data_IF_842745421435
#
_entry.id   IF_842745421435
#
_cell.length_a   1.000
_cell.length_b   1.000
_cell.length_c   1.000
_cell.angle_alpha   90.00
_cell.angle_beta   90.00
_cell.angle_gamma   90.00
#
_symmetry.space_group_name_H-M   'P 1'
#
loop_
_entity.id
_entity.type
_entity.pdbx_description
1 polymer ?
#
# COMPACT_ATOMS: atom_id res chain seq x y z
N UNK A 1 15.11 12.41 7.17
CA UNK A 1 14.06 11.62 6.61
C UNK A 1 12.53 11.32 7.19
N UNK A 2 11.64 11.26 6.12
CA UNK A 2 10.08 11.67 6.52
C UNK A 2 9.77 9.75 7.24
N UNK A 3 9.12 10.49 8.13
CA UNK A 3 8.16 8.77 8.69
C UNK A 3 7.34 8.01 8.32
N UNK A 4 7.21 7.00 8.15
CA UNK A 4 6.18 6.19 7.26
C UNK A 4 5.00 6.56 7.39
N UNK A 5 4.31 7.02 6.49
CA UNK A 5 2.48 7.67 6.73
C UNK A 5 2.03 8.84 6.51
N UNK A 6 3.59 9.84 6.74
CA UNK A 6 3.61 11.18 6.64
C UNK A 6 2.70 11.75 5.50
N UNK A 7 1.80 12.16 5.17
CA UNK A 7 1.36 12.70 3.96
C UNK A 7 2.06 13.58 3.11
N UNK A 8 2.37 13.31 2.02
CA UNK A 8 3.17 14.04 0.56
C UNK A 8 2.86 14.26 0.00
N UNK A 9 1.70 14.19 -0.89
CA UNK A 9 1.21 14.32 -1.93
C UNK A 9 -0.40 13.86 -1.74
N UNK A 10 -1.32 14.73 -2.75
CA UNK A 10 -2.41 14.17 -3.43
C UNK A 10 -2.62 14.38 -4.63
N UNK A 11 -3.05 12.87 -5.02
CA UNK A 11 -3.45 12.24 -6.12
C UNK A 11 -5.14 11.79 -6.63
N UNK A 12 -5.15 12.72 -7.97
CA UNK A 12 -5.94 13.16 -8.56
C UNK A 12 -6.07 12.48 -9.92
N UNK A 13 -7.42 11.31 -10.28
CA UNK A 13 -7.09 10.65 -11.09
C UNK A 13 -8.70 10.77 -11.83
N UNK A 14 -9.43 11.84 -12.64
CA UNK A 14 -10.84 12.35 -12.87
C UNK A 14 -11.13 10.63 -13.41
N UNK A 15 -10.61 10.04 -14.29
CA UNK A 15 -11.30 9.10 -15.42
C UNK A 15 -11.83 8.04 -14.74
N UNK A 16 -10.71 7.44 -13.64
CA UNK A 16 -11.24 6.27 -12.87
C UNK A 16 -11.82 6.89 -11.31
N UNK A 17 -12.25 7.91 -11.26
CA UNK A 17 -12.18 9.02 -9.48
C UNK A 17 -11.97 8.59 -8.72
N UNK A 18 -10.44 8.71 -8.70
CA UNK A 18 -9.23 8.54 -7.90
C UNK A 18 -8.77 10.45 -7.05
N UNK A 19 -8.97 10.31 -5.85
CA UNK A 19 -8.60 11.61 -5.27
C UNK A 19 -8.61 11.35 -3.49
N UNK A 20 -6.80 10.97 -3.15
CA UNK A 20 -6.38 10.28 -2.39
C UNK A 20 -5.34 10.62 -1.78
N UNK A 21 -4.76 10.92 -0.79
CA UNK A 21 -4.14 11.60 0.07
C UNK A 21 -2.97 10.98 0.17
N UNK A 22 -1.64 10.79 -0.47
CA UNK A 22 -0.49 9.84 -0.46
C UNK A 22 0.73 9.69 0.78
N UNK A 23 0.95 9.05 1.54
CA UNK A 23 2.08 8.95 2.10
C UNK A 23 3.02 8.44 2.07
N UNK A 24 4.08 8.45 2.57
CA UNK A 24 5.36 8.30 2.48
C UNK A 24 5.59 6.82 2.70
N UNK A 25 6.06 6.16 1.92
CA UNK A 25 6.13 4.53 1.97
C UNK A 25 5.88 3.63 1.12
N UNK A 26 5.63 2.58 0.67
CA UNK A 26 4.86 1.22 0.57
C UNK A 26 4.89 0.21 1.13
N UNK A 27 4.81 0.32 2.50
CA UNK A 27 5.06 -1.03 3.18
C UNK A 27 2.87 -1.09 3.46
N UNK A 28 2.73 -2.41 3.99
CA UNK A 28 1.24 -2.54 4.22
C UNK A 28 0.70 -1.53 5.08
N UNK A 29 1.28 -1.51 6.00
CA UNK A 29 0.77 -0.67 7.13
C UNK A 29 0.14 1.00 6.54
N UNK A 30 1.23 1.35 5.43
CA UNK A 30 0.47 2.41 4.81
C UNK A 30 -0.18 2.47 3.97
N UNK A 31 -0.02 1.36 3.05
CA UNK A 31 -1.27 0.62 2.12
C UNK A 31 -2.40 0.74 2.32
N UNK A 32 -2.46 0.39 3.46
CA UNK A 32 -4.18 0.43 4.12
C UNK A 32 -4.82 1.39 4.53
N UNK A 33 -3.96 2.72 4.85
CA UNK A 33 -4.33 4.17 4.84
C UNK A 33 -4.80 5.03 3.86
N UNK A 34 -4.20 4.01 2.39
CA UNK A 34 -4.53 5.15 1.61
C UNK A 34 -3.13 4.99 0.34
N UNK A 35 -3.01 5.73 -0.93
CA UNK A 35 -1.78 5.48 -1.52
C UNK A 35 -0.44 5.77 -0.87
N UNK A 36 0.63 4.92 -1.27
CA UNK A 36 2.05 5.47 -0.56
C UNK A 36 3.41 5.51 -1.68
N UNK A 37 4.09 6.44 -1.53
CA UNK A 37 5.06 7.00 -2.36
C UNK A 37 6.46 6.31 -1.96
N UNK A 38 7.12 5.62 -3.26
CA UNK A 38 8.36 5.13 -2.77
C UNK A 38 9.45 5.52 -2.73
N UNK A 39 9.71 5.40 -1.51
CA UNK A 39 10.77 6.50 -0.53
C UNK A 39 12.36 6.37 -1.21
N UNK A 40 12.44 5.68 -1.99
CA UNK A 40 14.00 5.60 -3.12
C UNK A 40 13.52 6.44 -4.82
N UNK A 41 12.28 7.05 -4.50
CA UNK A 41 11.79 7.72 -5.81
C UNK A 41 12.16 9.25 -5.73
N UNK A 42 12.02 10.02 -6.69
CA UNK A 42 11.47 11.18 -6.52
C UNK A 42 10.19 11.52 -6.50
N UNK A 43 9.97 13.31 -5.66
CA UNK A 43 8.94 13.62 -5.15
C UNK A 43 8.09 13.79 -6.73
N UNK A 44 6.64 13.10 -6.81
CA UNK A 44 6.16 13.86 -8.07
C UNK A 44 6.20 15.28 -8.65
N UNK A 45 6.37 15.11 -10.18
CA UNK A 45 6.76 16.83 -10.66
C UNK A 45 8.21 17.08 -10.81
N UNK A 46 9.03 16.31 -9.85
CA UNK A 46 10.77 16.51 -10.35
C UNK A 46 10.76 15.66 -11.29
N UNK A 47 12.04 15.94 -11.86
CA UNK A 47 12.55 14.64 -13.53
C UNK A 47 13.49 13.92 -12.29
N UNK A 48 12.94 12.65 -13.00
CA UNK A 48 13.04 11.42 -12.49
C UNK A 48 11.88 10.70 -12.67
N UNK A 49 11.82 9.51 -11.64
CA UNK A 49 10.77 8.55 -11.66
C UNK A 49 9.98 8.32 -10.47
N UNK A 50 8.81 8.86 -10.16
CA UNK A 50 8.23 8.85 -9.13
C UNK A 50 7.24 7.15 -9.08
N UNK A 51 7.66 6.75 -8.02
CA UNK A 51 6.45 5.59 -8.13
C UNK A 51 5.53 5.93 -6.71
N UNK A 52 4.12 5.68 -7.07
CA UNK A 52 2.90 5.83 -6.27
C UNK A 52 2.43 4.18 -6.20
N UNK A 53 2.33 4.12 -5.21
CA UNK A 53 1.55 2.24 -5.02
C UNK A 53 0.50 2.51 -3.96
N UNK A 54 -0.44 1.60 -4.30
CA UNK A 54 -1.78 1.51 -3.81
C UNK A 54 -2.72 0.25 -4.06
N UNK A 55 -3.50 -0.16 -3.11
CA UNK A 55 -4.46 -1.92 -3.45
C UNK A 55 -5.53 -1.65 -3.97
N UNK A 56 -5.46 -2.70 -5.06
CA UNK A 56 -6.20 -2.76 -5.79
C UNK A 56 -7.90 -3.64 -5.00
N UNK A 57 -7.59 -4.31 -3.95
CA UNK A 57 -8.80 -4.17 -3.03
C UNK A 57 -8.61 -4.14 -1.72
N UNK A 58 -9.49 -4.13 -1.09
CA UNK A 58 -9.54 -4.07 0.49
C UNK A 58 -9.23 -2.63 0.93
N UNK A 59 -9.52 -2.13 2.20
CA UNK A 59 -9.30 -0.95 2.68
C UNK A 59 -9.79 0.46 1.84
N UNK A 60 -10.69 0.25 1.13
CA UNK A 60 -10.93 1.06 0.23
C UNK A 60 -10.97 0.82 -1.32
N UNK A 61 -9.35 0.08 -1.48
CA UNK A 61 -9.19 -0.10 -2.83
C UNK A 61 -8.91 0.99 -3.81
N UNK A 62 -8.30 1.98 -3.69
CA UNK A 62 -7.69 3.11 -4.20
C UNK A 62 -7.62 2.83 -5.72
N UNK A 63 -6.88 1.85 -6.27
CA UNK A 63 -6.22 1.28 -7.59
C UNK A 63 -7.30 0.56 -7.81
N UNK A 64 -8.70 -0.18 -7.25
CA UNK A 64 -9.22 -0.92 -8.06
C UNK A 64 -9.94 -0.82 -9.10
N UNK A 65 -9.57 0.28 -10.14
CA UNK A 65 -9.91 0.60 -11.29
C UNK A 65 -9.03 1.10 -12.31
N UNK A 66 -7.49 0.88 -11.72
CA UNK A 66 -6.14 1.50 -12.52
C UNK A 66 -6.16 0.78 -14.01
N UNK A 67 -6.68 -0.49 -14.00
CA UNK A 67 -7.11 -1.25 -15.23
C UNK A 67 -7.65 -0.77 -16.18
N UNK A 68 -8.52 0.14 -15.94
CA UNK A 68 -9.15 0.77 -16.99
C UNK A 68 -8.72 2.41 -17.55
N UNK A 69 -7.71 2.85 -17.20
CA UNK A 69 -7.10 3.71 -17.69
C UNK A 69 -6.34 3.18 -18.82
N UNK A 70 -6.32 4.32 -20.00
CA UNK A 70 -5.59 4.44 -21.35
C UNK A 70 -5.00 5.50 -21.24
N UNK A 71 -3.79 5.13 -22.77
CA UNK A 71 -3.04 6.52 -23.03
C UNK A 71 -3.53 7.82 -23.42
N UNK A 72 -2.99 8.81 -23.15
CA UNK A 72 -3.94 9.81 -22.84
C UNK A 72 -4.90 10.71 -21.43
N UNK A 73 -5.06 9.54 -20.88
CA UNK A 73 -5.88 9.76 -19.43
C UNK A 73 -4.88 10.78 -18.68
N UNK A 74 -5.93 11.76 -18.27
CA UNK A 74 -4.94 12.93 -16.90
C UNK A 74 -5.00 12.21 -15.71
N UNK A 75 -3.78 12.45 -15.04
CA UNK A 75 -3.02 11.92 -13.63
C UNK A 75 -2.64 13.60 -13.62
N UNK A 76 -3.19 13.95 -12.02
CA UNK A 76 -2.85 15.12 -11.48
C UNK A 76 -1.93 14.67 -10.02
N UNK A 77 -0.98 14.82 -9.73
CA UNK A 77 -0.34 15.01 -8.39
C UNK A 77 -0.32 16.61 -7.79
N UNK A 78 -0.87 16.86 -6.48
CA UNK A 78 -0.21 17.49 -5.99
C UNK A 78 0.36 17.79 -5.05
N UNK A 79 2.51 18.60 -5.00
CA UNK A 79 2.77 17.89 -3.87
C UNK A 79 3.10 19.57 -3.06
N UNK A 80 3.62 20.30 -2.34
CA UNK A 80 4.38 20.59 -1.62
C UNK A 80 5.20 22.02 -2.70
N UNK A 81 5.56 21.42 -3.40
CA UNK A 81 6.17 22.10 -4.94
C UNK A 81 5.27 22.70 -5.87
N UNK A 82 3.96 21.94 -5.62
CA UNK A 82 2.83 22.76 -6.93
C UNK A 82 2.08 21.76 -7.27
N UNK A 83 1.25 21.72 -8.41
CA UNK A 83 0.46 20.61 -9.27
C UNK A 83 1.70 20.33 -10.02
N UNK A 84 1.58 18.85 -10.29
CA UNK A 84 2.20 18.55 -11.22
C UNK A 84 1.37 17.58 -12.31
N UNK A 85 0.88 17.99 -13.64
CA UNK A 85 0.02 17.49 -14.93
C UNK A 85 0.94 15.77 -15.46
N UNK A 86 0.37 14.98 -15.50
CA UNK A 86 0.77 13.55 -16.33
C UNK A 86 0.00 13.44 -17.17
N UNK A 87 0.30 12.39 -18.06
CA UNK A 87 -0.31 12.09 -19.13
C UNK A 87 -0.16 10.73 -19.19
N UNK A 88 -1.21 9.58 -18.96
CA UNK A 88 -0.87 8.38 -18.99
C UNK A 88 -0.56 7.54 -20.84
N UNK A 89 0.84 7.20 -20.52
CA UNK A 89 1.50 6.61 -22.19
C UNK A 89 1.56 4.96 -21.45
N UNK A 90 1.57 4.09 -21.04
CA UNK A 90 1.35 2.93 -21.01
C UNK A 90 0.81 2.16 -19.97
N UNK A 91 0.09 1.27 -20.07
CA UNK A 91 -0.46 0.05 -19.04
C UNK A 91 0.03 -1.46 -19.25
N UNK A 92 1.17 -1.61 -17.96
CA UNK A 92 1.54 -2.71 -18.71
C UNK A 92 1.84 -3.71 -17.20
N UNK A 93 1.99 -5.28 -17.38
CA UNK A 93 1.65 -5.95 -16.33
C UNK A 93 3.04 -6.78 -16.01
N UNK A 94 3.21 -7.41 -15.05
CA UNK A 94 4.43 -8.26 -14.60
C UNK A 94 4.59 -9.24 -15.80
N UNK A 95 5.64 -8.99 -16.74
CA UNK A 95 6.49 -9.63 -17.70
C UNK A 95 6.66 -8.71 -18.86
N UNK A 96 5.99 -7.46 -18.82
CA UNK A 96 5.90 -6.56 -20.24
C UNK A 96 7.39 -5.65 -19.98
N UNK A 97 8.08 -5.34 -21.30
CA UNK A 97 9.52 -4.84 -20.92
C UNK A 97 9.52 -3.64 -20.08
N UNK A 98 10.52 -2.95 -19.83
CA UNK A 98 11.01 -2.26 -18.88
C UNK A 98 10.53 -0.93 -19.49
N UNK A 99 9.85 0.63 -19.32
CA UNK A 99 9.84 1.45 -19.88
C UNK A 99 11.40 2.32 -19.82
N UNK A 100 11.31 2.93 -21.30
CA UNK A 100 12.81 3.48 -21.28
C UNK A 100 13.21 3.98 -20.50
N UNK A 101 14.73 4.06 -20.09
CA UNK A 101 15.05 4.87 -18.76
C UNK A 101 14.93 6.45 -19.52
N UNK A 102 14.31 7.13 -18.51
CA UNK A 102 14.21 8.42 -18.81
C UNK A 102 15.58 9.37 -18.81
N UNK A 103 15.81 9.73 -19.64
CA UNK A 103 17.08 10.99 -20.43
C UNK A 103 17.20 12.45 -19.49
N UNK A 104 17.63 13.15 -19.01
CA UNK A 104 17.80 14.13 -19.01
C UNK A 104 16.91 15.13 -17.78
N UNK A 105 15.78 16.19 -18.18
CA UNK A 105 15.05 16.36 -17.09
C UNK A 105 13.50 16.28 -17.54
N UNK A 106 13.41 15.20 -17.80
CA UNK A 106 11.98 14.10 -17.93
C UNK A 106 11.06 13.99 -16.57
N UNK A 107 10.49 14.45 -16.17
CA UNK A 107 9.57 13.39 -15.62
C UNK A 107 9.02 12.43 -15.79
N UNK A 108 8.75 11.06 -15.02
CA UNK A 108 7.57 9.93 -14.88
C UNK A 108 6.71 9.56 -13.63
N UNK A 109 5.89 9.33 -13.68
CA UNK A 109 4.62 8.77 -12.91
C UNK A 109 4.52 7.45 -13.13
N UNK A 110 5.06 6.13 -12.17
CA UNK A 110 4.42 4.78 -12.22
C UNK A 110 3.57 4.76 -11.08
N UNK A 111 2.58 4.41 -11.86
CA UNK A 111 1.21 3.72 -10.49
C UNK A 111 1.12 2.40 -10.24
N UNK A 112 1.31 1.68 -9.29
CA UNK A 112 1.51 0.21 -9.03
C UNK A 112 0.10 -0.09 -8.17
N UNK A 113 -0.25 -1.22 -9.09
CA UNK A 113 -1.34 -1.91 -7.79
C UNK A 113 -1.63 -3.70 -8.00
N UNK A 114 -2.14 -4.52 -7.65
CA UNK A 114 -2.23 -5.89 -7.65
C UNK A 114 -2.60 -5.94 -8.87
N UNK A 115 -3.02 -7.06 -10.08
CA UNK A 115 -3.42 -7.80 -10.44
C UNK A 115 -4.08 -9.06 -10.54
N UNK A 116 -5.03 -9.55 -10.71
CA UNK A 116 -6.02 -10.26 -10.53
C UNK A 116 -7.28 -10.31 -10.56
N UNK A 117 -7.74 -11.21 -9.34
CA UNK A 117 -9.40 -11.52 -8.73
C UNK A 117 -8.67 -10.78 -7.60
N UNK A 118 -9.97 -9.83 -6.91
CA UNK A 118 -9.98 -9.67 -5.96
C UNK A 118 -9.50 -10.67 -4.62
N UNK A 119 -8.29 -10.04 -3.75
CA UNK A 119 -8.03 -11.27 -2.51
C UNK A 119 -7.37 -11.79 -2.88
N UNK A 120 -6.90 -12.18 -4.27
CA UNK A 120 -6.21 -13.38 -5.07
C UNK A 120 -5.36 -12.53 -6.16
N UNK A 121 -4.27 -11.80 -5.86
CA UNK A 121 -3.42 -11.42 -6.98
C UNK A 121 -3.01 -12.44 -7.36
N UNK A 122 -2.09 -12.42 -8.83
CA UNK A 122 -1.32 -12.78 -9.18
C UNK A 122 0.15 -12.17 -10.04
N UNK A 123 -0.18 -10.88 -10.16
CA UNK A 123 1.01 -9.55 -10.43
C UNK A 123 0.82 -8.95 -9.99
N UNK A 124 1.54 -7.43 -10.71
CA UNK A 124 1.24 -6.28 -10.61
C UNK A 124 0.97 -5.63 -12.03
N UNK A 125 0.01 -4.35 -11.69
CA UNK A 125 -0.15 -3.83 -12.85
C UNK A 125 0.73 -2.27 -12.21
N UNK A 126 0.94 -1.67 -13.81
CA UNK A 126 2.06 -0.68 -13.83
C UNK A 126 1.43 0.25 -14.93
N UNK A 127 1.06 1.73 -14.28
CA UNK A 127 0.60 2.38 -15.22
C UNK A 127 1.65 3.59 -15.26
N UNK A 128 2.32 3.93 -16.48
CA UNK A 128 3.25 4.99 -16.95
C UNK A 128 2.73 6.24 -17.48
N UNK A 129 2.39 7.38 -16.34
CA UNK A 129 2.56 8.42 -17.13
C UNK A 129 3.72 9.70 -17.07
N UNK A 130 3.59 10.47 -18.40
CA UNK A 130 4.90 11.32 -18.66
C UNK A 130 4.61 12.42 -18.26
N UNK A 131 5.13 13.33 -17.20
CA UNK A 131 5.05 14.88 -16.91
C UNK A 131 4.94 15.55 -18.20
N UNK A 132 3.65 16.10 -18.10
CA UNK A 132 3.68 17.61 -19.41
C UNK A 132 3.70 18.15 -18.61
N UNK A 133 3.33 19.15 -17.57
CA UNK A 133 4.06 20.18 -16.85
C UNK A 133 5.37 20.65 -16.56
N UNK A 134 5.81 21.85 -16.30
CA UNK A 134 6.85 22.12 -15.96
C UNK A 134 7.81 21.16 -14.79
N UNK A 135 8.90 20.97 -14.66
CA UNK A 135 9.55 20.12 -14.43
C UNK A 135 10.55 20.81 -13.17
N UNK A 136 9.78 20.56 -11.88
CA UNK A 136 10.62 20.97 -10.63
C UNK A 136 11.87 20.52 -10.04
N UNK A 137 12.60 21.54 -9.38
CA UNK A 137 13.67 21.02 -9.13
C UNK A 137 13.73 20.17 -7.96
N UNK A 138 14.89 19.22 -8.58
CA UNK A 138 15.28 17.60 -7.62
C UNK A 138 16.28 17.97 -6.93
N UNK A 139 15.99 18.30 -5.62
CA UNK A 139 17.12 18.69 -4.40
C UNK A 139 17.73 17.27 -4.52
N UNK A 140 19.48 17.65 -4.07
CA UNK A 140 20.31 16.32 -3.74
C UNK A 140 19.52 15.87 -2.39
N UNK A 141 19.27 14.71 -2.62
CA UNK A 141 18.70 14.04 -0.99
C UNK A 141 19.25 12.77 -1.31
N UNK A 142 19.78 12.51 -0.15
CA UNK A 142 19.77 11.08 0.09
C UNK A 142 18.76 9.40 -0.33
N UNK A 143 19.23 8.92 -1.40
CA UNK A 143 18.10 7.98 -1.81
C UNK A 143 17.98 7.16 -1.01
N UNK A 144 16.89 6.57 0.46
CA UNK A 144 16.87 5.89 1.20
C UNK A 144 16.83 4.22 -0.28
N UNK A 145 17.30 3.35 0.92
CA UNK A 145 17.18 1.61 0.48
C UNK A 145 16.01 1.56 0.90
N UNK A 146 14.72 1.51 0.28
CA UNK A 146 13.26 0.34 0.77
C UNK A 146 13.40 -0.94 1.03
N UNK A 147 12.92 -1.41 2.04
CA UNK A 147 13.18 -2.62 2.54
C UNK A 147 12.86 -3.92 1.45
N UNK A 148 12.53 -4.98 1.48
CA UNK A 148 12.04 -6.25 1.29
C UNK A 148 10.46 -5.82 0.56
N UNK A 149 10.04 -5.56 2.24
CA UNK A 149 8.56 -5.09 2.20
C UNK A 149 8.20 -3.83 1.31
N UNK A 150 9.18 -2.92 0.63
CA UNK A 150 8.43 -1.79 0.62
C UNK A 150 8.45 -1.86 -1.35
N UNK A 151 8.99 -3.32 -2.14
CA UNK A 151 8.68 -4.01 -3.42
C UNK A 151 7.21 -4.03 -3.28
N UNK A 152 6.88 -3.77 -4.88
CA UNK A 152 5.18 -4.52 -5.06
C UNK A 152 5.17 -6.00 -4.96
N UNK A 153 4.67 -6.09 -4.00
CA UNK A 153 3.94 -7.71 -3.82
C UNK A 153 4.44 -7.78 -2.58
N UNK A 154 5.32 -6.93 -2.35
CA UNK A 154 6.30 -7.19 -0.90
C UNK A 154 5.12 -7.81 0.28
N UNK A 155 5.94 -8.66 1.30
CA UNK A 155 5.66 -9.47 2.26
C UNK A 155 6.32 -8.47 3.35
N UNK A 156 5.61 -8.36 4.70
CA UNK A 156 6.02 -7.93 5.76
C UNK A 156 6.68 -9.40 6.67
N UNK A 157 7.47 -9.29 6.49
CA UNK A 157 8.39 -10.82 6.74
C UNK A 157 8.82 -10.66 8.59
N UNK A 158 9.00 -9.46 9.61
CA UNK A 158 8.56 -9.03 10.32
C UNK A 158 7.68 -8.87 11.09
N UNK A 159 6.36 -9.19 10.54
CA UNK A 159 5.16 -9.29 11.43
C UNK A 159 5.02 -10.93 11.76
N UNK A 160 5.60 -11.53 11.06
CA UNK A 160 5.58 -13.22 11.63
C UNK A 160 5.80 -13.76 13.19
N UNK A 161 6.91 -12.76 13.95
CA UNK A 161 7.26 -13.12 15.31
C UNK A 161 5.73 -12.69 15.65
N UNK A 162 5.00 -11.62 15.57
CA UNK A 162 3.60 -10.93 16.68
C UNK A 162 2.64 -11.77 16.24
N UNK A 163 2.29 -12.18 14.64
CA UNK A 163 1.30 -13.33 14.28
C UNK A 163 1.44 -14.27 15.59
N UNK A 164 2.61 -14.93 15.45
CA UNK A 164 2.84 -15.64 16.65
C UNK A 164 2.55 -15.94 17.74
N UNK A 165 3.10 -14.55 18.54
CA UNK A 165 2.86 -14.19 19.92
C UNK A 165 1.53 -14.18 19.74
N UNK A 166 0.40 -13.27 19.30
CA UNK A 166 -0.85 -13.61 19.17
C UNK A 166 -1.69 -14.69 18.81
N UNK A 167 -1.20 -15.53 18.20
CA UNK A 167 -1.67 -17.01 18.33
C UNK A 167 -1.61 -17.81 19.35
N UNK A 168 -0.67 -17.71 20.29
CA UNK A 168 0.09 -18.31 21.43
C UNK A 168 -1.23 -17.49 22.57
N UNK A 169 -1.23 -16.26 22.38
CA UNK A 169 -1.88 -15.20 23.37
C UNK A 169 -4.06 -16.01 23.20
N UNK A 170 -3.97 -16.53 22.16
CA UNK A 170 -5.04 -17.07 21.56
C UNK A 170 -5.78 -18.39 22.25
N UNK A 171 -4.51 -18.98 21.75
CA UNK A 171 -4.60 -20.19 22.19
C UNK A 171 -4.76 -20.36 24.12
N UNK A 172 -3.68 -19.60 24.54
CA UNK A 172 -3.72 -19.47 26.43
C UNK A 172 -5.32 -19.11 26.46
N UNK A 173 -5.81 -17.81 26.10
CA UNK A 173 -7.41 -17.51 26.35
C UNK A 173 -7.91 -18.88 26.15
N UNK A 174 -8.39 -19.77 25.27
CA UNK A 174 -9.03 -20.74 24.83
C UNK A 174 -8.98 -21.74 25.55
N UNK A 175 -7.48 -21.97 25.85
CA UNK A 175 -7.28 -23.23 27.42
C UNK A 175 -7.81 -22.72 28.61
N UNK A 176 -7.69 -21.78 29.06
CA UNK A 176 -8.05 -20.90 29.97
C UNK A 176 -9.40 -20.94 30.53
N UNK A 177 -10.05 -20.34 29.62
CA UNK A 177 -11.84 -20.76 29.11
C UNK A 177 -12.18 -22.12 29.01
N UNK A 178 -11.25 -23.16 28.48
CA UNK A 178 -11.92 -24.28 28.88
C UNK A 178 -11.46 -25.25 30.17
N UNK A 179 -10.41 -24.61 31.08
CA UNK A 179 -10.21 -25.16 32.49
C UNK A 179 -11.00 -24.14 33.53
N UNK A 180 -11.43 -23.02 33.14
CA UNK A 180 -12.27 -22.16 34.11
C UNK A 180 -13.85 -22.77 33.79
N UNK A 181 -14.23 -23.25 32.98
CA UNK A 181 -15.89 -23.82 32.46
C UNK A 181 -16.03 -24.58 33.62
N UNK A 182 -15.43 -25.93 34.21
CA UNK A 182 -15.97 -26.78 34.89
C UNK A 182 -15.62 -26.22 36.54
N UNK A 183 -15.26 -24.93 36.66
CA UNK A 183 -14.61 -24.22 38.30
C UNK A 183 -15.80 -23.28 38.08
N UNK A 184 -16.37 -22.74 37.82
CA UNK A 184 -17.18 -20.92 37.37
C UNK A 184 -18.58 -21.67 36.92
N UNK A 185 -18.66 -22.73 36.33
CA UNK A 185 -19.82 -22.94 35.23
C UNK A 185 -19.95 -22.11 34.12
N UNK A 186 -20.00 -23.38 33.03
CA UNK A 186 -20.47 -22.85 31.86
C UNK A 186 -21.13 -21.30 31.37
N UNK A 187 -21.82 -20.35 32.04
CA UNK A 187 -22.52 -19.24 31.32
C UNK A 187 -21.46 -18.32 31.99
N UNK A 188 -21.35 -18.79 33.11
CA UNK A 188 -20.16 -16.96 33.66
C UNK A 188 -18.90 -16.88 32.64
N UNK A 189 -18.36 -18.00 32.59
CA UNK A 189 -17.43 -18.58 31.63
C UNK A 189 -17.19 -18.26 30.55
N UNK A 190 -17.89 -18.33 30.12
CA UNK A 190 -18.32 -18.03 28.45
C UNK A 190 -18.81 -16.44 28.66
N UNK A 191 -19.68 -16.22 29.63
CA UNK A 191 -19.61 -14.65 29.77
C UNK A 191 -18.44 -13.96 29.54
N UNK A 192 -17.06 -14.15 29.87
CA UNK A 192 -15.96 -13.43 30.40
C UNK A 192 -14.84 -13.77 29.07
N UNK A 193 -15.12 -15.03 28.26
CA UNK A 193 -14.08 -15.73 27.58
C UNK A 193 -14.92 -14.90 26.12
N UNK A 194 -16.09 -15.08 25.81
CA UNK A 194 -16.50 -14.24 24.38
C UNK A 194 -15.81 -13.30 24.25
N UNK A 195 -16.01 -11.93 24.77
CA UNK A 195 -15.36 -10.41 24.24
C UNK A 195 -14.04 -10.67 24.65
N UNK A 196 -12.94 -11.60 25.46
CA UNK A 196 -11.48 -11.54 25.28
C UNK A 196 -11.20 -12.63 23.97
N UNK A 197 -11.89 -13.56 23.67
CA UNK A 197 -11.31 -14.05 22.33
C UNK A 197 -12.08 -13.35 21.02
N UNK A 198 -13.04 -12.60 21.53
CA UNK A 198 -13.54 -11.88 20.41
C UNK A 198 -12.09 -10.25 19.99
N UNK A 199 -12.12 -9.74 20.95
CA UNK A 199 -10.81 -8.71 21.04
C UNK A 199 -9.64 -9.61 19.97
N UNK A 200 -9.33 -10.46 20.84
CA UNK A 200 -8.05 -11.14 20.32
C UNK A 200 -8.05 -11.66 19.23
N UNK A 201 -9.35 -12.34 18.71
CA UNK A 201 -9.31 -12.35 17.33
C UNK A 201 -9.30 -11.90 16.26
N UNK A 202 -9.97 -10.05 16.34
CA UNK A 202 -9.79 -9.39 15.89
C UNK A 202 -8.43 -8.87 15.71
N UNK A 203 -7.77 -8.60 16.66
CA UNK A 203 -6.11 -7.73 16.87
C UNK A 203 -5.44 -9.13 15.81
N UNK A 204 -5.68 -10.73 15.89
CA UNK A 204 -5.20 -11.60 14.91
C UNK A 204 -5.27 -11.17 13.87
N UNK A 205 -6.80 -11.16 13.14
CA UNK A 205 -7.03 -10.75 11.87
C UNK A 205 -6.26 -9.78 11.19
N UNK A 206 -5.98 -8.70 11.93
CA UNK A 206 -5.72 -7.63 11.36
C UNK A 206 -3.82 -7.55 11.42
N UNK A 207 -3.32 -8.30 12.23
CA UNK A 207 -2.21 -8.92 11.75
C UNK A 207 -1.98 -9.35 10.91
N UNK A 208 -2.32 -10.64 10.59
CA UNK A 208 -2.53 -11.32 9.54
C UNK A 208 -2.51 -10.96 8.50
N UNK A 209 -3.83 -9.72 7.97
CA UNK A 209 -3.55 -8.74 7.11
C UNK A 209 -2.29 -7.95 6.63
N UNK A 210 -1.39 -7.62 7.79
CA UNK A 210 -0.12 -7.32 7.16
C UNK A 210 0.95 -8.43 7.07
N UNK A 211 0.42 -9.74 6.79
CA UNK A 211 1.37 -10.82 6.24
C UNK A 211 0.80 -10.77 4.43
N UNK A 212 0.15 -10.12 4.33
CA UNK A 212 -0.36 -10.31 2.87
C UNK A 212 0.09 -9.48 1.81
N UNK A 213 0.49 -9.79 0.76
CA UNK A 213 1.06 -8.94 0.84
C UNK A 213 0.85 -7.91 0.30
N UNK A 214 1.67 -6.51 -0.01
CA UNK A 214 0.85 -4.74 -0.07
C UNK A 214 0.17 -4.02 -0.63
N UNK A 215 0.37 -5.18 -1.79
CA UNK A 215 -1.15 -4.41 -2.85
C UNK A 215 -2.33 -4.87 -2.88
N UNK A 216 -2.24 -5.84 -1.99
CA UNK A 216 -3.68 -6.74 -2.16
C UNK A 216 -5.26 -6.43 -1.49
#
# INVERSE_FOLDING_TARGET
MLRAGVPVAVLAIPSVGVDEVVGEGTGAAVLESGPGLRRDTVLPGQAGTSVIMARASGYGGPFRYLDQLQPGDRVEVTTGQGVADYRVSDVRRRGDPEPARLHGQLGRLTLVTASGAAYTPNGALYVDADLISDVQPTPPAPVPHPGAEESAMGEDRYARPDVAAWTAVLAGATVLAFWAGPRWGRAKTWLVAVPVLLVVGLTLADRIALLLPNLT
#
